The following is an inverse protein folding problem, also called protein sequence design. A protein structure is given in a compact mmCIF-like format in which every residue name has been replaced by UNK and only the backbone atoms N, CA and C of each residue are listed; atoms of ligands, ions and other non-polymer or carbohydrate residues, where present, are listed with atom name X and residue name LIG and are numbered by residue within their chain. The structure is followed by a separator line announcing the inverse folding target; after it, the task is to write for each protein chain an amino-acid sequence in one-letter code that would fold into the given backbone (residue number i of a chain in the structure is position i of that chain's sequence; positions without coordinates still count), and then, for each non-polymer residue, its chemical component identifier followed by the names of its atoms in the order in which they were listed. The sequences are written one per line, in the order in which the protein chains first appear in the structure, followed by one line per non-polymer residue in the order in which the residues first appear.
data_IF_657199802697
#
_entry.id   IF_657199802697
#
_cell.length_a   1.000
_cell.length_b   1.000
_cell.length_c   1.000
_cell.angle_alpha   90.00
_cell.angle_beta   90.00
_cell.angle_gamma   90.00
#
_symmetry.space_group_name_H-M   'P 1'
#
loop_
_entity.id
_entity.type
_entity.pdbx_description
1 polymer ?
#
# COMPACT_ATOMS: atom_id res chain seq x y z
N UNK A 1 -25.73 -10.91 -4.64
CA UNK A 1 -24.57 -9.93 -5.52
C UNK A 1 -22.97 -10.19 -4.76
N UNK A 2 -22.66 -11.71 -5.24
CA UNK A 2 -21.43 -11.96 -4.17
C UNK A 2 -20.15 -10.95 -5.34
N UNK A 3 -19.62 -9.92 -4.39
CA UNK A 3 -18.73 -9.17 -4.81
C UNK A 3 -17.25 -9.94 -4.08
N UNK A 4 -16.45 -10.52 -4.86
CA UNK A 4 -15.27 -11.21 -5.17
C UNK A 4 -14.82 -10.68 -4.11
N UNK A 5 -14.24 -10.87 -2.88
CA UNK A 5 -13.52 -10.40 -1.93
C UNK A 5 -12.03 -9.87 -1.94
N UNK A 6 -11.74 -9.78 -3.43
CA UNK A 6 -10.18 -9.13 -3.56
C UNK A 6 -10.35 -8.96 -5.34
N UNK A 7 -12.02 -7.53 -5.27
CA UNK A 7 -11.68 -6.65 -6.28
C UNK A 7 -10.56 -5.92 -6.58
N UNK A 8 -10.14 -5.09 -7.67
CA UNK A 8 -8.98 -4.00 -7.41
C UNK A 8 -9.99 -2.56 -7.02
N UNK A 9 -11.19 -2.64 -6.71
CA UNK A 9 -12.11 -1.32 -6.12
C UNK A 9 -12.03 -1.83 -4.63
N UNK A 10 -12.42 -3.35 -4.27
CA UNK A 10 -12.37 -3.22 -2.97
C UNK A 10 -10.94 -3.17 -2.27
N UNK A 11 -9.86 -3.42 -2.96
CA UNK A 11 -8.59 -3.34 -2.29
C UNK A 11 -7.95 -2.00 -2.23
N UNK A 12 -8.56 -1.32 -3.58
CA UNK A 12 -8.35 0.64 -2.84
C UNK A 12 -8.81 1.18 -2.21
N UNK A 13 -10.38 0.55 -2.24
CA UNK A 13 -11.37 1.28 -1.09
C UNK A 13 -10.75 0.96 -0.25
N UNK A 14 -10.04 0.01 0.24
CA UNK A 14 -9.27 -0.43 1.85
C UNK A 14 -8.21 0.24 1.94
N UNK A 15 -7.39 0.55 0.83
CA UNK A 15 -5.78 1.28 1.36
C UNK A 15 -6.30 2.43 1.53
N UNK A 16 -7.51 3.14 0.68
CA UNK A 16 -7.83 4.75 1.48
C UNK A 16 -8.37 4.78 2.77
N UNK A 17 -9.15 4.04 3.18
CA UNK A 17 -9.56 3.48 4.45
C UNK A 17 -8.59 3.53 5.55
N UNK A 18 -7.42 2.32 4.77
CA UNK A 18 -6.56 1.98 6.41
C UNK A 18 -5.72 3.70 6.11
N UNK A 19 -5.16 4.31 5.21
CA UNK A 19 -4.70 5.63 4.93
C UNK A 19 -5.20 6.89 5.72
N UNK A 20 -6.56 7.12 5.69
CA UNK A 20 -7.24 7.85 6.53
C UNK A 20 -7.58 7.26 7.75
N UNK A 21 -7.29 6.09 8.54
CA UNK A 21 -7.26 5.35 9.60
C UNK A 21 -5.95 5.81 10.50
N UNK A 22 -4.47 5.76 9.23
CA UNK A 22 -2.95 5.68 9.89
C UNK A 22 -3.28 7.32 10.39
N UNK A 23 -3.61 8.15 9.56
CA UNK A 23 -3.94 10.21 9.84
C UNK A 23 -4.08 9.92 11.32
N UNK A 24 -5.76 9.67 11.60
CA UNK A 24 -6.17 9.52 12.72
C UNK A 24 -5.45 8.59 13.95
N UNK A 25 -4.82 7.69 13.68
CA UNK A 25 -3.81 7.19 15.08
C UNK A 25 -2.91 7.87 15.31
N UNK A 26 -2.39 8.47 14.20
CA UNK A 26 -1.03 9.58 14.53
C UNK A 26 -1.30 10.68 15.28
N UNK A 27 -2.73 11.53 15.33
CA UNK A 27 -3.09 12.50 16.06
C UNK A 27 -3.34 11.82 17.56
N UNK A 28 -3.77 10.89 17.09
CA UNK A 28 -4.06 10.65 18.69
C UNK A 28 -2.81 9.87 19.56
N UNK A 29 -1.62 9.89 19.17
CA UNK A 29 -0.14 9.56 19.37
C UNK A 29 -0.39 8.16 19.51
N UNK A 30 -1.05 7.44 18.62
CA UNK A 30 -1.05 5.54 18.54
C UNK A 30 0.24 5.50 17.25
N UNK A 31 1.43 5.58 17.76
CA UNK A 31 2.51 5.56 16.68
C UNK A 31 2.40 4.27 16.24
N UNK A 32 2.49 3.14 16.87
CA UNK A 32 2.50 1.63 16.41
C UNK A 32 1.23 1.28 15.27
N UNK A 33 -0.35 1.51 15.76
CA UNK A 33 -1.46 2.12 15.21
C UNK A 33 -1.32 2.72 13.61
N UNK A 34 -1.05 3.86 13.43
CA UNK A 34 -0.62 4.41 12.58
C UNK A 34 0.50 3.59 11.51
N UNK A 35 1.69 3.14 12.20
CA UNK A 35 2.83 3.02 11.78
C UNK A 35 1.95 1.38 10.59
N UNK A 36 1.15 0.86 11.22
CA UNK A 36 0.22 -0.51 11.17
C UNK A 36 -0.57 -0.13 9.94
N UNK A 37 -1.16 0.59 10.00
CA UNK A 37 -2.55 1.13 9.30
C UNK A 37 -1.66 1.76 7.68
N UNK A 38 -0.70 2.48 7.73
CA UNK A 38 0.04 3.21 6.56
C UNK A 38 0.49 1.62 5.66
N UNK A 39 1.44 1.07 6.38
CA UNK A 39 1.94 -0.19 5.88
C UNK A 39 0.73 -0.85 5.20
N UNK A 40 -0.51 -1.14 5.98
CA UNK A 40 -1.54 -2.05 4.77
C UNK A 40 -2.32 -1.06 3.98
N UNK A 41 -2.26 0.45 3.94
CA UNK A 41 -2.53 0.91 2.92
C UNK A 41 -1.97 0.48 1.80
N UNK A 42 -0.50 0.92 2.03
CA UNK A 42 0.18 0.64 0.92
C UNK A 42 0.06 -0.29 0.23
N UNK A 43 0.25 -1.66 0.91
CA UNK A 43 0.11 -2.82 0.40
C UNK A 43 -1.22 -3.51 -0.48
N UNK A 44 -2.57 -2.77 0.50
CA UNK A 44 -3.41 -2.90 -0.77
C UNK A 44 -3.45 -2.10 -1.93
N UNK A 45 -3.32 -0.81 -2.15
CA UNK A 45 -2.91 0.10 -3.11
C UNK A 45 -2.11 -0.44 -4.55
N UNK A 46 -0.88 -0.94 -3.49
CA UNK A 46 0.11 -1.91 -4.54
C UNK A 46 -0.58 -3.04 -5.18
N UNK A 47 -1.33 -4.15 -4.37
CA UNK A 47 -2.17 -4.92 -4.95
C UNK A 47 -2.72 -4.85 -5.40
N UNK A 48 -3.93 -3.86 -5.49
CA UNK A 48 -4.83 -3.38 -6.68
C UNK A 48 -4.20 -2.37 -8.09
N UNK A 49 -2.77 -2.02 -7.92
CA UNK A 49 -2.63 -1.76 -9.06
C UNK A 49 -1.81 -2.27 -9.92
N UNK A 50 -0.99 -3.59 -9.21
CA UNK A 50 -0.63 -5.09 -10.33
C UNK A 50 -1.78 -5.60 -11.08
N UNK A 51 -3.46 -5.98 -9.91
CA UNK A 51 -4.45 -6.32 -10.62
C UNK A 51 -4.56 -5.66 -12.17
N UNK A 52 -4.66 -4.34 -11.33
CA UNK A 52 -5.51 -3.57 -12.49
C UNK A 52 -4.17 -3.37 -14.07
N UNK A 53 -3.17 -3.31 -13.84
CA UNK A 53 -2.07 -3.62 -15.03
C UNK A 53 -2.39 -5.06 -15.48
N UNK A 54 -3.12 -5.92 -14.75
CA UNK A 54 -3.06 -7.58 -15.77
C UNK A 54 -1.78 -7.97 -15.38
N UNK A 55 -0.82 -7.75 -14.72
CA UNK A 55 0.38 -8.49 -13.77
C UNK A 55 -0.20 -9.10 -12.24
N UNK A 56 -1.16 -8.73 -11.72
CA UNK A 56 -1.98 -9.72 -10.86
C UNK A 56 -1.94 -11.22 -11.44
N UNK A 57 -2.52 -11.61 -9.66
CA UNK A 57 -3.50 -12.56 -9.79
C UNK A 57 -4.59 -12.43 -8.67
N UNK A 58 -5.09 -13.40 -8.79
CA UNK A 58 -6.40 -14.08 -7.36
C UNK A 58 -6.17 -15.85 -7.21
N UNK A 59 -6.22 -15.79 -5.81
CA UNK A 59 -6.03 -17.41 -5.89
C UNK A 59 -4.30 -17.88 -5.61
N UNK A 60 -4.13 -18.85 -5.54
CA UNK A 60 -2.49 -19.18 -5.36
C UNK A 60 -1.53 -19.25 -5.95
N UNK A 61 -1.77 -18.14 -7.29
CA UNK A 61 -0.69 -17.52 -7.57
C UNK A 61 -0.53 -15.79 -7.30
N UNK A 62 -1.27 -15.72 -6.58
CA UNK A 62 -1.31 -14.09 -6.42
C UNK A 62 -0.55 -13.80 -5.51
N UNK A 63 0.88 -12.87 -6.14
CA UNK A 63 1.95 -12.28 -5.85
C UNK A 63 1.40 -11.71 -4.42
N UNK A 64 0.09 -10.72 -3.85
CA UNK A 64 -0.15 -10.76 -3.16
C UNK A 64 -0.75 -11.56 -1.64
N UNK A 65 -0.50 -12.43 -1.88
CA UNK A 65 -0.22 -13.49 -0.82
C UNK A 65 0.74 -13.50 0.45
N UNK A 66 1.93 -13.05 0.01
CA UNK A 66 3.30 -12.68 0.68
C UNK A 66 4.17 -11.21 0.44
N UNK A 67 4.21 -10.91 1.30
CA UNK A 67 5.05 -9.44 1.24
C UNK A 67 6.08 -9.53 0.32
N UNK A 68 6.98 -10.58 0.27
CA UNK A 68 7.68 -10.22 -0.93
C UNK A 68 7.63 -10.77 -2.06
N UNK A 69 6.85 -11.69 -1.96
CA UNK A 69 6.01 -11.62 -3.95
C UNK A 69 5.06 -10.39 -3.89
N UNK A 70 4.35 -9.23 -2.89
CA UNK A 70 3.85 -8.50 -3.54
C UNK A 70 4.99 -7.50 -4.06
N UNK A 71 6.11 -7.40 -3.17
CA UNK A 71 7.52 -6.05 -3.36
C UNK A 71 7.80 -6.59 -4.54
N UNK A 72 8.28 -7.87 -4.90
CA UNK A 72 9.21 -8.36 -6.05
C UNK A 72 8.03 -8.02 -7.36
N UNK A 73 7.09 -8.46 -7.12
CA UNK A 73 5.78 -8.38 -8.62
C UNK A 73 5.96 -6.69 -8.63
N UNK A 74 5.91 -5.97 -7.85
CA UNK A 74 5.22 -4.48 -7.85
C UNK A 74 7.03 -3.84 -8.65
N UNK A 75 8.29 -3.90 -7.87
CA UNK A 75 9.12 -3.82 -8.60
C UNK A 75 9.33 -4.45 -9.93
N UNK A 76 9.17 -5.57 -10.47
CA UNK A 76 9.44 -6.48 -11.60
C UNK A 76 8.27 -5.49 -12.35
N UNK A 77 7.33 -5.48 -12.09
CA UNK A 77 6.12 -4.98 -13.38
C UNK A 77 5.67 -3.93 -13.69
N UNK A 78 5.56 -3.20 -12.19
CA UNK A 78 5.43 -1.65 -12.46
C UNK A 78 5.98 -0.47 -12.76
N UNK A 79 7.39 -0.87 -11.18
CA UNK A 79 8.76 -0.12 -11.64
C UNK A 79 9.73 -0.05 -12.73
N UNK A 80 10.07 -1.11 -13.16
CA UNK A 80 10.82 -1.53 -14.23
C UNK A 80 10.30 -1.15 -15.47
N UNK A 81 8.82 -1.59 -15.69
CA UNK A 81 8.43 -1.00 -16.88
C UNK A 81 8.17 0.21 -17.18
N UNK A 82 8.51 0.87 -15.93
CA UNK A 82 7.76 2.43 -16.19
C UNK A 82 6.57 2.80 -15.80
N UNK A 83 6.03 1.78 -15.82
CA UNK A 83 4.50 2.23 -14.96
C UNK A 83 4.17 3.54 -14.04
N UNK A 84 5.24 2.92 -12.76
CA UNK A 84 5.42 4.25 -11.65
C UNK A 84 6.84 4.48 -11.64
N UNK A 85 7.25 5.48 -10.66
CA UNK A 85 8.36 5.84 -10.34
C UNK A 85 9.16 5.05 -9.89
N UNK A 86 10.66 5.04 -9.92
CA UNK A 86 11.16 4.24 -8.47
C UNK A 86 10.96 4.39 -7.39
N UNK A 87 10.85 5.92 -7.09
CA UNK A 87 10.95 6.37 -5.78
C UNK A 87 9.41 5.66 -4.94
N UNK A 88 8.19 5.16 -6.08
CA UNK A 88 7.05 4.43 -5.43
C UNK A 88 7.75 2.91 -5.29
N UNK A 89 8.50 2.29 -5.84
CA UNK A 89 9.10 0.85 -5.15
C UNK A 89 9.87 0.81 -3.84
N UNK A 90 10.30 2.45 -3.59
CA UNK A 90 11.27 2.69 -2.53
C UNK A 90 10.21 2.45 -1.23
N UNK A 91 9.46 3.32 -1.26
CA UNK A 91 8.04 3.41 -0.33
C UNK A 91 7.67 2.88 0.34
N UNK A 92 7.36 1.80 -0.95
CA UNK A 92 6.49 0.25 -0.62
C UNK A 92 8.10 -0.41 0.18
N UNK A 93 8.81 -0.64 -0.14
CA UNK A 93 9.46 -1.33 0.58
C UNK A 93 10.05 -0.65 1.84
N UNK A 94 10.23 0.56 2.44
CA UNK A 94 10.54 1.20 3.48
C UNK A 94 9.21 1.19 4.80
N UNK A 95 8.37 0.98 4.14
CA UNK A 95 6.68 0.76 4.54
C UNK A 95 6.98 -0.70 5.23
N UNK A 96 7.42 -1.41 4.63
CA UNK A 96 7.61 -3.22 4.70
C UNK A 96 8.72 -3.37 5.82
N UNK A 97 9.82 -2.87 5.52
CA UNK A 97 10.95 -2.67 6.86
C UNK A 97 10.26 -2.21 8.01
N UNK A 98 9.89 -0.71 7.86
CA UNK A 98 9.81 -0.14 9.45
C UNK A 98 8.45 -1.11 10.25
N UNK A 99 7.85 -1.63 9.27
CA UNK A 99 6.38 -2.61 10.05
C UNK A 99 7.35 -3.73 10.91
N UNK A 100 8.27 -4.14 10.02
CA UNK A 100 9.07 -5.41 10.79
C UNK A 100 9.56 -5.14 11.97
N UNK A 101 10.54 -3.74 11.77
CA UNK A 101 10.63 -3.05 12.85
C UNK A 101 10.05 -3.33 14.15
N UNK A 102 8.69 -2.67 13.72
CA UNK A 102 7.49 -2.60 14.96
C UNK A 102 6.93 -3.74 15.62
N UNK A 103 6.72 -4.58 14.90
CA UNK A 103 6.25 -5.71 14.93
C UNK A 103 7.49 -6.64 15.77
N UNK A 104 8.79 -6.63 15.67
CA UNK A 104 9.73 -7.51 16.38
C UNK A 104 10.71 -6.61 17.03
N UNK A 105 11.01 -5.39 16.83
CA UNK A 105 11.93 -4.95 17.86
C UNK A 105 11.39 -3.96 19.23
N UNK A 106 11.72 -4.37 20.62
CA UNK A 106 11.14 -4.05 21.58
C UNK A 106 11.46 -2.58 21.56
N UNK A 107 12.24 -2.10 20.53
CA UNK A 107 12.17 -0.12 20.00
C UNK A 107 10.95 0.26 19.38
N UNK A 108 10.14 1.10 20.25
CA UNK A 108 8.62 1.75 19.45
C UNK A 108 9.01 2.25 18.14
N UNK A 109 8.34 2.73 17.12
CA UNK A 109 8.56 3.41 16.16
C UNK A 109 8.33 5.02 17.07
N UNK A 110 9.81 5.64 16.39
CA UNK A 110 9.59 7.04 16.69
C UNK A 110 8.52 8.03 16.03
N UNK A 111 7.82 8.55 16.48
CA UNK A 111 6.38 9.90 16.39
C UNK A 111 7.17 10.45 15.15
N UNK A 112 8.02 11.07 14.93
CA UNK A 112 9.18 11.08 13.38
C UNK A 112 8.54 10.47 12.40
N UNK A 113 9.46 9.12 12.75
CA UNK A 113 8.87 7.98 11.20
C UNK A 113 7.91 7.58 11.19
N UNK A 114 6.87 7.57 12.08
CA UNK A 114 5.19 7.16 12.16
C UNK A 114 4.83 8.17 11.06
N UNK A 115 5.46 9.92 11.27
CA UNK A 115 4.82 10.68 10.44
C UNK A 115 4.62 10.74 9.45
N UNK A 116 6.08 10.65 8.89
CA UNK A 116 6.91 10.32 7.48
C UNK A 116 6.27 9.03 6.93
N UNK A 117 6.00 7.99 7.50
CA UNK A 117 5.63 6.53 7.04
C UNK A 117 3.98 6.91 6.62
N UNK A 118 2.88 7.92 7.43
CA UNK A 118 1.96 8.09 6.69
C UNK A 118 2.05 8.90 6.07
N UNK A 119 2.98 10.13 6.09
CA UNK A 119 2.94 11.51 4.57
C UNK A 119 3.21 10.15 3.66
N UNK A 120 4.01 9.43 3.84
CA UNK A 120 4.19 8.56 2.36
C UNK A 120 3.15 7.90 1.56
N UNK A 121 2.61 6.76 2.73
CA UNK A 121 1.33 6.22 2.31
C UNK A 121 -0.11 6.72 1.34
N UNK A 122 -0.24 8.34 2.20
CA UNK A 122 -0.95 8.95 1.18
C UNK A 122 -0.46 9.52 0.05
N UNK A 123 0.87 9.70 -0.39
CA UNK A 123 1.62 9.97 -1.94
C UNK A 123 1.08 8.84 -2.50
N UNK A 124 1.86 7.49 -1.58
CA UNK A 124 1.74 6.07 -2.70
C UNK A 124 0.47 5.58 -2.73
N UNK A 125 -0.79 5.87 -2.09
CA UNK A 125 -1.98 5.47 -2.26
C UNK A 125 -3.00 6.45 -3.39
N UNK A 126 -2.55 8.01 -3.15
CA UNK A 126 -3.08 8.79 -4.18
C UNK A 126 -2.42 8.67 -5.93
N UNK A 127 -1.05 8.27 -5.80
CA UNK A 127 -0.74 7.82 -7.32
C UNK A 127 -0.77 6.42 -7.65
N UNK A 128 -0.99 5.38 -7.07
CA UNK A 128 -1.91 3.93 -7.42
C UNK A 128 -3.20 4.24 -8.16
N UNK A 129 -3.73 5.29 -7.30
CA UNK A 129 -5.32 5.38 -8.06
C UNK A 129 -5.21 6.28 -8.84
N UNK A 130 -4.97 7.32 -8.79
CA UNK A 130 -4.57 8.41 -9.78
C UNK A 130 -3.83 7.47 -11.41
N UNK A 131 -3.47 6.58 -11.31
CA UNK A 131 -2.22 5.64 -12.10
C UNK A 131 -3.04 4.75 -12.52
N UNK A 132 -3.73 3.74 -12.02
CA UNK A 132 -4.70 2.43 -12.26
C UNK A 132 -5.88 2.54 -11.94
N UNK A 133 -6.66 3.15 -10.98
CA UNK A 133 -8.29 3.62 -11.66
C UNK A 133 -8.51 5.30 -11.55
N UNK A 134 -7.90 5.63 -12.71
CA UNK A 134 -8.27 6.76 -13.15
C UNK A 134 -10.29 7.11 -13.29
N UNK A 135 -10.52 8.06 -12.05
CA UNK A 135 -12.01 8.32 -12.68
C UNK A 135 -12.48 8.13 -14.22
N UNK A 136 -13.50 7.37 -14.53
CA UNK A 136 -14.12 7.93 -16.17
C UNK A 136 -14.40 9.13 -16.02
N UNK A 137 -13.69 9.51 -17.31
CA UNK A 137 -14.22 11.14 -17.74
C UNK A 137 -15.82 11.07 -17.41
N UNK A 138 -16.18 12.22 -16.85
CA UNK A 138 -17.05 12.45 -16.89
C UNK A 138 -18.14 12.69 -18.26
N UNK A 139 -19.13 11.84 -18.40
CA UNK A 139 -19.07 11.97 -20.18
C UNK A 139 -20.28 13.21 -20.02
#
# INVERSE_FOLDING_TARGET
MNRDPLSIDVLMAKAETACSSARVLLELGDVDGASNRANYAMFDAARAALLASGEGAVGPADPGRTHSGLIGGFGLHLVKSGKVSREMGRLLNRAHEIRQVADYKAESVELEDARELVDQAEVFVGNMRAAFLPDSPAS
#
